data_IF_139958624442
#
_entry.id   IF_139958624442
#
_cell.length_a   1.000
_cell.length_b   1.000
_cell.length_c   1.000
_cell.angle_alpha   90.00
_cell.angle_beta   90.00
_cell.angle_gamma   90.00
#
_symmetry.space_group_name_H-M   'P 1'
#
loop_
_entity.id
_entity.type
_entity.pdbx_description
1 polymer ?
#
# COMPACT_ATOMS: atom_id res chain seq x y z
N UNK A 1 -5.99 -11.54 -17.51
CA UNK A 1 -5.98 -10.46 -16.84
C UNK A 1 -6.22 -10.62 -15.47
N UNK A 2 -5.61 -10.55 -13.96
CA UNK A 2 -6.18 -10.65 -12.99
C UNK A 2 -5.88 -9.05 -12.47
N UNK A 3 -7.73 -8.60 -12.43
CA UNK A 3 -7.80 -7.32 -12.33
C UNK A 3 -7.13 -7.44 -10.56
N UNK A 4 -6.19 -6.27 -10.87
CA UNK A 4 -5.41 -6.29 -9.72
C UNK A 4 -6.37 -4.75 -8.81
N UNK A 5 -7.40 -5.94 -7.63
CA UNK A 5 -7.81 -4.68 -6.15
C UNK A 5 -7.74 -3.36 -6.63
N UNK A 6 -8.01 -2.45 -6.15
CA UNK A 6 -7.44 -0.93 -5.99
C UNK A 6 -7.71 -0.64 -4.88
N UNK A 7 -6.77 -0.78 -4.23
CA UNK A 7 -6.85 -0.86 -2.53
C UNK A 7 -6.60 0.63 -1.81
N UNK A 8 -6.31 1.75 -2.86
CA UNK A 8 -6.32 3.46 -2.42
C UNK A 8 -7.38 3.84 -3.57
N UNK A 9 -7.74 5.04 -2.88
CA UNK A 9 -8.65 6.15 -3.65
C UNK A 9 -7.69 6.93 -4.35
N UNK A 10 -8.11 6.82 -5.87
CA UNK A 10 -7.02 7.24 -7.01
C UNK A 10 -7.53 9.04 -6.62
N UNK A 11 -8.29 9.32 -6.35
CA UNK A 11 -8.50 10.96 -6.37
C UNK A 11 -8.05 11.93 -4.75
N UNK A 12 -7.71 10.73 -4.08
CA UNK A 12 -6.77 11.37 -2.92
C UNK A 12 -5.60 11.33 -3.39
N UNK A 13 -4.84 10.54 -4.13
CA UNK A 13 -3.80 10.26 -4.54
C UNK A 13 -3.31 12.08 -5.35
N UNK A 14 -4.18 11.18 -6.59
CA UNK A 14 -4.11 12.21 -7.71
C UNK A 14 -4.15 13.90 -6.76
N UNK A 15 -5.03 13.99 -5.85
CA UNK A 15 -5.21 15.59 -5.21
C UNK A 15 -3.76 15.96 -3.94
N UNK A 16 -3.22 14.32 -4.14
CA UNK A 16 -1.92 15.09 -3.01
C UNK A 16 -0.92 15.22 -3.66
N UNK A 17 -1.13 14.54 -5.02
CA UNK A 17 0.62 14.63 -5.86
C UNK A 17 0.22 16.27 -6.55
N UNK A 18 -1.27 16.85 -6.88
CA UNK A 18 -1.17 17.69 -7.89
C UNK A 18 -0.73 18.84 -6.59
N UNK A 19 -0.53 18.91 -4.98
CA UNK A 19 -1.07 20.16 -4.37
C UNK A 19 0.34 19.91 -4.09
N UNK A 20 1.49 18.92 -4.08
CA UNK A 20 2.81 19.17 -3.58
C UNK A 20 3.72 19.76 -5.15
N UNK A 21 3.57 19.22 -6.24
CA UNK A 21 4.27 19.23 -7.26
C UNK A 21 3.90 19.80 -8.21
N UNK A 22 2.72 20.24 -8.07
CA UNK A 22 1.71 20.71 -9.81
C UNK A 22 1.52 19.91 -10.47
N UNK A 23 2.34 18.47 -10.60
CA UNK A 23 1.99 17.51 -11.48
C UNK A 23 0.68 16.87 -11.55
N UNK A 24 0.29 16.65 -12.85
CA UNK A 24 -1.00 15.27 -13.12
C UNK A 24 -0.51 13.95 -12.84
N UNK A 25 -0.93 12.95 -12.51
CA UNK A 25 -1.14 11.69 -12.13
C UNK A 25 -1.56 10.82 -13.23
N UNK A 26 -0.82 9.62 -13.86
CA UNK A 26 -1.48 8.70 -14.53
C UNK A 26 -2.20 8.15 -13.98
N UNK A 27 -3.44 7.14 -15.08
CA UNK A 27 -4.80 6.73 -14.28
C UNK A 27 -4.02 5.11 -14.14
N UNK A 28 -2.57 4.40 -14.51
CA UNK A 28 -2.13 3.52 -13.90
C UNK A 28 -1.66 3.75 -12.66
N UNK A 29 -1.15 4.69 -12.22
CA UNK A 29 -0.24 4.79 -11.21
C UNK A 29 -1.45 4.59 -9.59
N UNK A 30 -2.85 4.36 -9.73
CA UNK A 30 -3.66 3.64 -8.60
C UNK A 30 -3.33 2.28 -8.96
N UNK A 31 -3.86 1.17 -9.63
CA UNK A 31 -2.94 -0.51 -9.87
C UNK A 31 -1.91 -0.12 -9.40
N UNK A 32 -0.85 0.20 -9.75
CA UNK A 32 0.71 -0.14 -9.31
C UNK A 32 1.03 0.30 -7.68
N UNK A 33 0.07 0.99 -6.85
CA UNK A 33 0.59 1.40 -5.93
C UNK A 33 -0.53 0.42 -5.06
N UNK A 34 -1.67 0.27 -5.63
CA UNK A 34 -2.55 -1.20 -4.96
C UNK A 34 -1.48 -1.78 -4.91
N UNK A 35 -1.01 -2.66 -6.13
CA UNK A 35 0.01 -3.72 -6.00
C UNK A 35 1.16 -3.85 -4.72
N UNK A 36 1.42 -2.11 -4.60
CA UNK A 36 2.88 -2.18 -3.83
C UNK A 36 2.25 -2.13 -2.23
N UNK A 37 0.83 -1.41 -2.13
CA UNK A 37 0.55 -2.29 -0.79
C UNK A 37 -0.02 -3.43 -0.47
N UNK A 38 -0.75 -3.83 -1.27
CA UNK A 38 -0.85 -5.65 -1.24
C UNK A 38 0.41 -6.16 -1.02
N UNK A 39 1.33 -6.19 -1.74
CA UNK A 39 2.94 -6.63 -1.24
C UNK A 39 3.27 -5.95 0.71
N UNK A 40 2.90 -5.00 0.62
CA UNK A 40 3.34 -4.74 1.99
C UNK A 40 2.50 -5.14 2.99
N UNK A 41 0.52 -5.48 3.32
CA UNK A 41 0.38 -6.52 3.68
C UNK A 41 0.04 -7.68 4.05
N UNK A 42 0.77 -7.93 3.17
CA UNK A 42 1.14 -10.01 2.72
C UNK A 42 2.03 -9.95 3.63
N UNK A 43 3.29 -9.11 3.67
CA UNK A 43 4.64 -9.42 4.67
C UNK A 43 4.16 -8.95 5.95
N UNK A 44 3.37 -7.78 6.48
CA UNK A 44 2.90 -7.74 7.53
C UNK A 44 1.66 -8.55 7.84
N UNK A 45 1.19 -9.18 7.19
CA UNK A 45 0.87 -10.56 7.50
C UNK A 45 1.21 -11.78 8.10
N UNK A 46 2.09 -11.76 7.40
CA UNK A 46 3.53 -12.91 7.65
C UNK A 46 4.10 -12.48 9.40
N UNK A 47 4.83 -11.21 9.50
CA UNK A 47 5.17 -10.66 10.60
C UNK A 47 4.09 -11.03 11.67
N UNK A 48 2.82 -10.84 12.07
CA UNK A 48 2.10 -10.71 12.37
C UNK A 48 1.77 -12.31 12.86
N UNK A 49 1.50 -13.20 11.89
CA UNK A 49 1.57 -14.79 11.95
C UNK A 49 2.96 -15.36 12.55
N UNK A 50 3.98 -15.13 12.34
CA UNK A 50 5.39 -15.64 13.20
C UNK A 50 5.31 -14.77 14.53
N UNK A 51 4.87 -14.03 14.75
CA UNK A 51 4.39 -12.99 16.69
C UNK A 51 3.16 -14.00 17.10
N UNK A 52 2.80 -15.10 16.00
CA UNK A 52 1.60 -16.34 16.93
C UNK A 52 0.29 -14.76 16.94
N UNK A 53 -0.14 -13.85 16.29
CA UNK A 53 -1.16 -12.98 16.47
C UNK A 53 -2.31 -13.01 15.19
N UNK A 54 -3.77 -12.37 15.16
CA UNK A 54 -4.25 -12.95 14.43
C UNK A 54 -4.60 -11.26 14.13
N UNK A 55 -3.97 -10.39 14.52
CA UNK A 55 -4.35 -9.28 14.14
C UNK A 55 -3.00 -8.70 13.68
N UNK A 56 -2.71 -7.95 12.40
CA UNK A 56 -1.94 -7.14 12.03
C UNK A 56 -1.55 -5.58 12.60
N UNK A 57 -0.47 -5.28 13.03
CA UNK A 57 -0.82 -3.84 13.53
C UNK A 57 0.37 -3.22 13.00
N UNK A 58 0.75 -1.80 13.27
CA UNK A 58 1.67 -1.10 12.57
C UNK A 58 3.46 -1.50 12.60
N UNK A 59 3.71 -2.40 13.70
CA UNK A 59 4.92 -2.68 14.22
C UNK A 59 5.24 -4.03 12.61
N UNK A 60 4.47 -4.68 12.02
CA UNK A 60 4.17 -5.64 11.10
C UNK A 60 4.41 -5.11 9.90
N UNK A 61 4.48 -3.35 9.56
CA UNK A 61 4.57 -3.10 8.45
C UNK A 61 6.23 -2.34 8.33
N UNK A 62 6.69 -2.52 9.56
CA UNK A 62 8.24 -2.18 9.72
C UNK A 62 9.36 -3.19 9.84
N UNK A 63 9.23 -3.87 9.23
CA UNK A 63 10.12 -5.51 9.21
C UNK A 63 12.16 -4.68 8.89
N UNK A 64 12.64 -3.78 9.45
CA UNK A 64 13.84 -4.27 10.22
C UNK A 64 14.04 -3.76 11.09
N UNK A 65 14.44 -3.70 12.64
CA UNK A 65 14.67 -3.46 13.31
C UNK A 65 16.51 -2.73 13.25
N UNK A 66 17.08 -1.49 13.38
CA UNK A 66 18.24 -1.73 13.66
C UNK A 66 19.22 -2.25 14.31
#
# INVERSE_FOLDING_TARGET
MSDQEVLVVQSKIKKYIKAKSGMSTSGSVAGHLSGLIAQMCDQAMDNAAASKRKTVMDRDFGGNGE
#
